data_IF_018725304645
#
_entry.id   IF_018725304645
#
_cell.length_a   1.000
_cell.length_b   1.000
_cell.length_c   1.000
_cell.angle_alpha   90.00
_cell.angle_beta   90.00
_cell.angle_gamma   90.00
#
_symmetry.space_group_name_H-M   'P 1'
#
loop_
_entity.id
_entity.type
_entity.pdbx_description
1 polymer ?
#
# COMPACT_ATOMS: atom_id res chain seq x y z
N UNK A 1 -85.05 -26.64 13.36
CA UNK A 1 -85.42 -25.73 14.67
C UNK A 1 -86.00 -24.48 14.85
N UNK A 2 -86.35 -23.57 15.39
CA UNK A 2 -86.63 -22.34 16.26
C UNK A 2 -85.96 -21.43 15.91
N UNK A 3 -86.12 -21.00 14.91
CA UNK A 3 -84.45 -19.72 14.38
C UNK A 3 -84.78 -18.74 15.40
N UNK A 4 -83.65 -18.07 15.97
CA UNK A 4 -83.92 -16.99 17.10
C UNK A 4 -83.55 -15.95 16.17
N UNK A 5 -84.45 -14.94 16.30
CA UNK A 5 -84.49 -14.11 15.43
C UNK A 5 -83.79 -12.53 15.96
N UNK A 6 -82.49 -12.16 15.91
CA UNK A 6 -81.72 -11.07 16.21
C UNK A 6 -82.35 -9.75 16.04
N UNK A 7 -82.13 -9.00 16.98
CA UNK A 7 -82.14 -7.46 16.56
C UNK A 7 -80.44 -6.74 16.47
N UNK A 8 -80.30 -6.36 15.32
CA UNK A 8 -79.36 -6.06 14.79
C UNK A 8 -79.22 -4.09 15.82
N UNK A 9 -77.94 -4.06 15.93
CA UNK A 9 -78.01 -2.07 16.38
C UNK A 9 -77.88 -1.41 15.61
N UNK A 10 -77.75 -0.01 16.15
CA UNK A 10 -77.39 0.76 15.23
C UNK A 10 -75.69 0.81 14.85
N UNK A 11 -74.93 0.53 15.59
CA UNK A 11 -73.66 0.49 14.95
C UNK A 11 -73.21 -0.80 14.11
N UNK A 12 -74.11 -1.94 14.26
CA UNK A 12 -74.14 -3.00 13.17
C UNK A 12 -75.04 -2.94 11.67
N UNK A 13 -75.66 -1.72 12.07
CA UNK A 13 -76.36 -1.67 10.82
C UNK A 13 -75.50 -0.95 10.17
N UNK A 14 -74.75 0.41 10.71
CA UNK A 14 -74.21 1.61 10.38
C UNK A 14 -72.75 0.62 9.53
N UNK A 15 -72.16 0.11 10.16
CA UNK A 15 -70.90 -0.79 9.51
C UNK A 15 -71.66 -1.56 8.22
N UNK A 16 -72.30 -2.06 8.45
CA UNK A 16 -73.35 -3.30 7.17
C UNK A 16 -73.59 -2.31 6.07
N UNK A 17 -73.94 -1.30 6.39
CA UNK A 17 -74.19 -0.19 5.05
C UNK A 17 -73.09 0.30 5.20
N UNK A 18 -72.08 0.36 5.59
CA UNK A 18 -70.73 1.31 5.07
C UNK A 18 -70.07 0.16 4.43
N UNK A 19 -69.99 -1.22 4.83
CA UNK A 19 -69.35 -2.29 3.69
C UNK A 19 -70.40 -2.96 2.47
N UNK A 20 -71.31 -1.87 2.15
CA UNK A 20 -72.27 -1.91 1.08
C UNK A 20 -71.75 -0.47 -0.13
N UNK A 21 -71.01 0.18 0.20
CA UNK A 21 -70.47 1.65 -0.42
C UNK A 21 -68.73 1.45 -0.95
N UNK A 22 -68.05 0.27 0.32
CA UNK A 22 -66.54 0.32 0.58
C UNK A 22 -66.46 -0.81 0.86
N UNK A 23 -65.63 -1.66 0.12
CA UNK A 23 -65.21 -2.94 0.01
C UNK A 23 -64.05 -3.56 0.89
N UNK A 24 -63.57 -2.83 1.69
CA UNK A 24 -62.40 -2.61 3.16
C UNK A 24 -63.23 -2.31 4.44
N UNK A 25 -64.49 -2.67 4.22
CA UNK A 25 -64.75 -2.85 5.46
C UNK A 25 -65.03 -4.55 5.99
N UNK A 26 -64.24 -4.96 6.94
CA UNK A 26 -64.30 -6.19 7.40
C UNK A 26 -65.87 -6.72 8.49
N UNK A 27 -66.32 -7.52 7.89
CA UNK A 27 -67.77 -7.56 8.25
C UNK A 27 -67.75 -9.00 9.04
N UNK A 28 -66.25 -9.73 8.91
CA UNK A 28 -66.11 -10.79 10.20
C UNK A 28 -66.74 -11.22 11.46
N UNK A 29 -67.59 -11.72 11.53
CA UNK A 29 -68.18 -12.07 13.13
C UNK A 29 -67.17 -12.62 13.50
N UNK A 30 -66.06 -12.15 14.92
CA UNK A 30 -64.73 -12.48 15.69
C UNK A 30 -65.34 -13.14 16.89
N UNK A 31 -66.54 -12.96 17.86
CA UNK A 31 -66.89 -13.43 18.35
C UNK A 31 -68.22 -13.28 19.38
N UNK A 32 -68.67 -14.31 20.23
CA UNK A 32 -69.72 -14.21 20.37
C UNK A 32 -69.99 -13.66 21.95
N UNK A 33 -70.64 -12.89 22.43
CA UNK A 33 -70.57 -12.35 24.36
C UNK A 33 -71.66 -12.87 24.30
N UNK A 34 -71.20 -13.49 25.87
CA UNK A 34 -72.59 -14.65 26.93
C UNK A 34 -73.31 -13.42 27.51
N UNK A 35 -74.72 -13.10 28.19
CA UNK A 35 -75.08 -13.17 29.52
C UNK A 35 -76.13 -13.68 30.13
N UNK A 36 -75.97 -13.56 31.10
CA UNK A 36 -77.17 -14.45 31.88
C UNK A 36 -78.38 -13.57 32.02
N UNK A 37 -78.52 -12.26 31.53
CA UNK A 37 -79.84 -11.16 32.34
C UNK A 37 -81.10 -11.38 30.81
N UNK A 38 -81.61 -11.51 31.37
CA UNK A 38 -82.73 -11.13 30.24
C UNK A 38 -82.68 -9.53 30.44
N UNK A 39 -82.96 -9.15 28.79
CA UNK A 39 -83.21 -7.81 28.46
C UNK A 39 -83.79 -7.81 27.38
N UNK A 40 -84.58 -6.51 27.36
CA UNK A 40 -85.20 -5.76 25.92
C UNK A 40 -84.69 -5.30 24.93
N UNK A 41 -84.16 -6.53 23.46
CA UNK A 41 -82.94 -6.07 23.02
C UNK A 41 -84.05 -5.22 21.88
N UNK A 42 -82.59 -4.01 22.16
CA UNK A 42 -82.77 -2.72 21.52
C UNK A 42 -82.30 -2.06 20.07
N UNK A 43 -82.12 -1.98 19.04
CA UNK A 43 -81.02 -1.37 18.07
C UNK A 43 -79.87 -0.38 18.61
N UNK A 44 -80.82 0.51 19.65
CA UNK A 44 -80.04 1.70 20.49
C UNK A 44 -79.00 1.08 21.74
N UNK A 45 -78.65 -0.22 21.66
CA UNK A 45 -77.33 -0.96 22.31
C UNK A 45 -76.39 -1.04 21.81
N UNK A 46 -75.58 -0.31 22.44
CA UNK A 46 -73.87 -0.30 22.07
C UNK A 46 -73.01 -1.34 22.85
N UNK A 47 -73.30 -1.93 23.72
CA UNK A 47 -72.97 -2.90 24.39
C UNK A 47 -73.90 -4.28 25.04
N UNK A 48 -73.28 -5.38 25.11
CA UNK A 48 -74.37 -6.12 25.43
C UNK A 48 -74.41 -6.11 26.98
N UNK A 49 -75.72 -6.03 27.52
CA UNK A 49 -76.56 -5.39 29.30
C UNK A 49 -75.76 -6.63 29.92
N UNK A 50 -74.53 -6.49 31.07
CA UNK A 50 -74.22 -7.63 31.56
C UNK A 50 -73.61 -8.68 31.35
N UNK A 51 -72.51 -8.50 30.05
CA UNK A 51 -71.70 -9.68 29.20
C UNK A 51 -70.75 -10.16 30.52
N UNK A 52 -70.70 -11.32 30.82
CA UNK A 52 -69.79 -12.03 31.37
C UNK A 52 -68.34 -12.59 30.99
N UNK A 53 -68.63 -13.04 29.26
CA UNK A 53 -67.97 -13.93 28.66
C UNK A 53 -67.95 -13.43 27.23
N UNK A 54 -66.81 -13.74 26.47
CA UNK A 54 -66.47 -13.54 25.11
C UNK A 54 -65.87 -14.36 24.64
N UNK A 55 -66.50 -15.51 23.76
CA UNK A 55 -66.20 -16.42 23.13
C UNK A 55 -65.59 -16.68 21.85
N UNK A 56 -64.25 -16.70 21.21
CA UNK A 56 -64.17 -16.22 19.90
C UNK A 56 -63.50 -17.45 19.08
N UNK A 57 -63.85 -18.86 19.23
CA UNK A 57 -64.23 -19.83 18.81
C UNK A 57 -65.43 -20.06 18.51
N UNK A 58 -65.45 -19.46 17.38
CA UNK A 58 -67.02 -19.68 16.45
C UNK A 58 -66.51 -19.84 14.83
N UNK A 59 -67.61 -20.65 14.18
CA UNK A 59 -67.86 -20.81 13.05
C UNK A 59 -69.34 -20.41 12.36
N UNK A 60 -69.44 -20.50 11.25
CA UNK A 60 -70.86 -20.36 10.56
C UNK A 60 -70.81 -20.01 9.15
N UNK A 61 -72.04 -20.46 8.53
CA UNK A 61 -72.54 -20.52 7.12
C UNK A 61 -73.97 -19.71 7.09
N UNK A 62 -73.92 -19.00 5.97
CA UNK A 62 -75.12 -18.53 5.35
C UNK A 62 -75.47 -19.58 5.04
N UNK A 63 -76.91 -19.99 4.75
CA UNK A 63 -77.69 -20.75 4.55
C UNK A 63 -78.89 -20.63 3.47
N UNK A 64 -79.11 -19.31 3.32
CA UNK A 64 -80.46 -18.45 2.88
C UNK A 64 -81.10 -17.96 3.63
N UNK A 65 -82.07 -17.08 2.79
CA UNK A 65 -83.41 -16.58 3.53
C UNK A 65 -83.05 -15.78 4.92
N UNK A 66 -81.79 -15.01 5.16
CA UNK A 66 -81.02 -14.59 5.96
C UNK A 66 -81.17 -15.28 7.67
N UNK A 67 -80.96 -16.37 7.44
CA UNK A 67 -80.33 -17.06 8.10
C UNK A 67 -78.84 -17.82 8.30
N UNK A 68 -78.12 -17.40 9.35
CA UNK A 68 -76.98 -18.23 9.54
C UNK A 68 -76.70 -18.93 10.86
N UNK A 69 -76.40 -20.60 9.68
CA UNK A 69 -76.03 -21.82 11.05
C UNK A 69 -75.01 -21.30 11.28
N UNK A 70 -74.70 -21.04 13.15
CA UNK A 70 -73.71 -21.10 13.81
C UNK A 70 -73.25 -21.82 14.68
N UNK A 71 -72.20 -22.39 14.65
CA UNK A 71 -71.57 -23.15 15.89
C UNK A 71 -70.30 -21.89 16.77
N UNK A 72 -70.95 -22.22 18.32
CA UNK A 72 -69.75 -22.23 19.45
C UNK A 72 -69.36 -22.56 19.92
N UNK A 73 -68.25 -22.91 19.69
CA UNK A 73 -67.33 -23.74 20.84
C UNK A 73 -66.90 -23.09 22.43
N UNK A 74 -67.29 -23.53 23.40
CA UNK A 74 -66.30 -23.08 24.95
C UNK A 74 -65.43 -24.46 25.20
N UNK A 75 -64.46 -24.26 25.39
CA UNK A 75 -63.82 -25.33 26.07
C UNK A 75 -63.16 -24.73 27.37
N UNK A 76 -63.26 -23.73 27.95
CA UNK A 76 -62.43 -23.40 29.30
C UNK A 76 -63.65 -24.13 30.41
N UNK A 77 -63.02 -24.19 31.20
CA UNK A 77 -63.50 -24.98 32.35
C UNK A 77 -64.81 -23.97 33.15
N UNK A 78 -65.33 -23.23 32.98
CA UNK A 78 -66.62 -22.53 33.62
C UNK A 78 -67.81 -22.90 33.33
N UNK A 79 -68.69 -22.71 34.52
CA UNK A 79 -69.65 -23.37 34.83
C UNK A 79 -70.75 -22.18 34.53
N UNK A 80 -71.97 -21.74 33.63
CA UNK A 80 -72.04 -20.55 33.54
C UNK A 80 -73.56 -20.50 32.71
N UNK A 81 -75.21 -19.85 33.30
CA UNK A 81 -76.46 -20.10 32.37
C UNK A 81 -76.59 -18.73 31.49
N UNK A 82 -76.73 -19.11 30.24
CA UNK A 82 -77.09 -17.99 29.44
C UNK A 82 -78.50 -17.55 28.98
N UNK A 83 -78.70 -16.68 28.99
CA UNK A 83 -80.26 -15.95 28.78
C UNK A 83 -79.98 -15.10 27.12
N UNK A 84 -79.02 -14.57 27.19
CA UNK A 84 -78.72 -13.59 25.99
C UNK A 84 -77.62 -13.58 25.36
N UNK A 85 -76.91 -12.97 24.59
CA UNK A 85 -75.87 -13.37 23.47
C UNK A 85 -75.93 -12.07 22.52
N UNK A 86 -74.63 -11.29 21.78
CA UNK A 86 -74.15 -10.78 21.10
C UNK A 86 -73.26 -10.92 20.17
N UNK A 87 -73.64 -10.54 19.11
CA UNK A 87 -72.15 -11.09 18.12
C UNK A 87 -71.57 -9.73 17.99
N UNK A 88 -69.77 -10.34 17.56
CA UNK A 88 -69.09 -9.07 17.70
C UNK A 88 -68.06 -8.75 16.66
N UNK A 89 -67.99 -8.06 15.93
CA UNK A 89 -67.08 -7.76 14.56
C UNK A 89 -65.65 -7.99 15.12
N UNK A 90 -65.25 -8.25 14.46
CA UNK A 90 -63.31 -8.39 14.51
C UNK A 90 -62.78 -6.59 14.69
N UNK A 91 -63.29 -5.83 15.21
CA UNK A 91 -62.89 -4.44 15.30
C UNK A 91 -63.96 -4.65 16.88
N UNK A 92 -64.79 -4.99 17.33
CA UNK A 92 -64.98 -5.09 18.76
C UNK A 92 -66.38 -4.54 18.82
N UNK A 93 -66.66 -3.97 17.52
CA UNK A 93 -68.36 -3.49 17.32
C UNK A 93 -69.74 -4.47 17.72
N UNK A 94 -70.43 -4.41 18.30
CA UNK A 94 -71.18 -4.83 18.58
C UNK A 94 -72.79 -4.77 17.71
N UNK A 95 -72.84 -6.29 16.83
CA UNK A 95 -73.56 -6.24 15.63
C UNK A 95 -74.89 -5.90 15.66
N UNK A 96 -75.31 -7.67 16.74
CA UNK A 96 -76.41 -7.85 16.86
C UNK A 96 -76.87 -8.65 18.26
N UNK A 97 -78.02 -8.92 18.79
CA UNK A 97 -77.87 -9.04 19.89
C UNK A 97 -79.54 -10.58 19.91
N UNK A 98 -79.54 -11.35 21.22
CA UNK A 98 -80.60 -12.19 21.42
C UNK A 98 -81.06 -11.80 22.72
N UNK A 99 -82.24 -11.84 23.44
CA UNK A 99 -82.31 -11.99 24.65
C UNK A 99 -83.71 -12.76 25.06
N UNK A 100 -83.82 -13.45 25.69
CA UNK A 100 -85.12 -13.72 26.17
C UNK A 100 -85.29 -14.30 27.89
N UNK A 101 -86.37 -14.48 28.25
CA UNK A 101 -86.69 -14.51 29.74
C UNK A 101 -85.94 -15.69 30.39
N UNK A 102 -86.03 -17.15 29.65
CA UNK A 102 -86.18 -18.45 29.90
C UNK A 102 -84.57 -18.66 29.39
N UNK A 103 -83.97 -19.64 30.17
CA UNK A 103 -82.51 -19.70 29.89
C UNK A 103 -82.44 -20.55 28.40
N UNK A 104 -81.23 -19.86 28.05
CA UNK A 104 -80.96 -20.83 26.38
C UNK A 104 -80.30 -22.06 26.68
N UNK A 105 -79.23 -21.93 27.05
CA UNK A 105 -78.17 -23.02 27.53
C UNK A 105 -77.86 -22.90 28.80
N UNK A 106 -76.95 -23.60 29.83
CA UNK A 106 -76.46 -24.01 30.91
C UNK A 106 -74.94 -24.68 30.37
N UNK A 107 -73.98 -24.30 30.76
CA UNK A 107 -72.50 -25.21 31.03
C UNK A 107 -72.11 -25.51 31.81
N UNK A 108 -71.66 -26.42 32.29
CA UNK A 108 -71.12 -27.30 32.88
C UNK A 108 -69.52 -27.08 33.00
N UNK A 109 -68.69 -26.89 34.43
CA UNK A 109 -67.45 -26.67 34.02
C UNK A 109 -66.50 -27.52 33.25
N UNK A 110 -67.22 -29.09 33.41
CA UNK A 110 -66.38 -30.56 33.08
C UNK A 110 -66.92 -30.65 32.21
N UNK A 111 -67.86 -29.92 30.98
CA UNK A 111 -67.67 -30.06 29.63
C UNK A 111 -67.69 -29.15 28.49
N UNK A 112 -67.14 -29.51 27.52
CA UNK A 112 -66.91 -28.43 26.55
C UNK A 112 -68.49 -28.13 26.12
N UNK A 113 -68.44 -26.92 25.49
CA UNK A 113 -69.88 -26.41 25.12
C UNK A 113 -69.47 -26.28 23.33
N UNK A 114 -70.43 -26.98 23.02
CA UNK A 114 -70.97 -27.08 21.67
C UNK A 114 -72.48 -26.48 21.15
N UNK A 115 -72.82 -25.23 20.63
CA UNK A 115 -74.05 -25.03 20.22
C UNK A 115 -73.77 -24.37 19.31
N UNK A 116 -74.83 -25.44 17.83
CA UNK A 116 -75.45 -25.27 16.82
C UNK A 116 -76.12 -23.92 17.19
N UNK A 117 -76.22 -22.80 16.76
CA UNK A 117 -77.85 -22.18 16.53
C UNK A 117 -78.13 -21.51 15.23
N UNK A 118 -79.12 -22.21 14.33
CA UNK A 118 -79.90 -21.30 13.42
C UNK A 118 -80.57 -19.37 13.81
N UNK A 119 -80.08 -18.47 13.49
CA UNK A 119 -79.81 -17.33 13.58
C UNK A 119 -80.63 -16.69 12.58
N UNK A 120 -81.85 -15.74 12.37
CA UNK A 120 -82.07 -15.42 11.54
C UNK A 120 -81.89 -13.41 11.64
N UNK A 121 -81.72 -13.01 10.75
CA UNK A 121 -81.44 -11.45 10.95
C UNK A 121 -82.69 -10.91 10.30
N UNK A 122 -83.31 -9.90 10.90
CA UNK A 122 -84.84 -9.53 10.21
C UNK A 122 -84.87 -8.59 9.01
N UNK A 123 -83.30 -7.92 8.71
CA UNK A 123 -83.02 -6.96 7.90
C UNK A 123 -81.49 -7.45 7.30
N UNK A 124 -80.80 -7.31 5.98
CA UNK A 124 -79.51 -7.40 5.52
C UNK A 124 -78.96 -8.39 5.00
N UNK A 125 -78.67 -8.22 3.87
CA UNK A 125 -77.77 -9.54 2.90
C UNK A 125 -76.98 -10.57 4.06
N UNK A 126 -77.13 -11.66 4.34
CA UNK A 126 -76.22 -12.48 5.19
C UNK A 126 -74.82 -12.63 4.67
N UNK A 127 -75.21 -12.73 3.63
CA UNK A 127 -74.04 -13.97 2.20
C UNK A 127 -72.61 -13.08 2.75
N UNK A 128 -72.96 -11.26 3.33
CA UNK A 128 -71.56 -10.54 3.42
C UNK A 128 -71.00 -10.88 4.52
N UNK A 129 -71.57 -11.66 5.71
CA UNK A 129 -70.90 -11.95 6.95
C UNK A 129 -69.94 -13.47 6.69
N UNK A 130 -68.51 -13.09 6.97
CA UNK A 130 -67.88 -14.15 6.95
C UNK A 130 -67.43 -14.73 8.85
N UNK A 131 -67.46 -15.79 8.58
CA UNK A 131 -67.23 -16.73 10.17
C UNK A 131 -65.84 -17.47 9.98
N UNK A 132 -65.82 -17.83 10.90
CA UNK A 132 -64.55 -18.82 10.90
C UNK A 132 -64.25 -19.66 10.27
N UNK A 133 -63.14 -20.58 10.22
CA UNK A 133 -62.98 -21.66 9.45
C UNK A 133 -63.92 -23.22 10.49
N UNK A 134 -64.36 -23.97 9.84
CA UNK A 134 -65.05 -25.00 10.24
C UNK A 134 -64.36 -26.08 10.85
N UNK A 135 -63.19 -26.13 10.23
CA UNK A 135 -62.16 -27.21 10.52
C UNK A 135 -61.37 -27.62 11.90
N UNK A 136 -62.36 -27.47 13.20
CA UNK A 136 -62.12 -27.45 14.72
C UNK A 136 -61.11 -28.74 14.62
N UNK A 137 -60.85 -29.51 13.95
CA UNK A 137 -60.39 -30.67 14.10
C UNK A 137 -58.79 -30.72 13.86
N UNK A 138 -58.40 -29.88 13.00
CA UNK A 138 -57.04 -29.82 12.26
C UNK A 138 -56.35 -28.16 12.06
N UNK A 139 -55.71 -27.49 12.70
CA UNK A 139 -56.07 -26.18 12.94
C UNK A 139 -54.20 -26.43 11.68
N UNK A 140 -53.90 -25.12 11.44
CA UNK A 140 -52.35 -24.94 10.39
C UNK A 140 -51.79 -25.11 11.63
N UNK A 141 -50.82 -25.42 10.81
CA UNK A 141 -49.21 -25.06 11.90
C UNK A 141 -48.60 -23.93 12.20
N UNK A 142 -48.06 -23.47 13.26
CA UNK A 142 -47.26 -22.11 13.77
C UNK A 142 -46.13 -22.49 14.06
N UNK A 143 -45.26 -21.52 14.41
CA UNK A 143 -44.23 -21.78 14.83
C UNK A 143 -44.42 -21.82 16.92
N UNK A 144 -45.80 -21.76 17.05
CA UNK A 144 -46.15 -21.65 18.54
C UNK A 144 -47.17 -23.03 18.50
N UNK A 145 -47.82 -23.22 18.13
CA UNK A 145 -49.03 -24.39 17.82
C UNK A 145 -48.58 -25.80 16.57
N UNK A 146 -48.99 -26.84 17.08
CA UNK A 146 -48.83 -28.01 16.49
C UNK A 146 -50.18 -27.78 15.81
N UNK A 147 -49.71 -28.49 13.95
CA UNK A 147 -50.89 -28.33 13.39
C UNK A 147 -50.78 -29.08 11.82
N UNK A 148 -51.42 -28.55 10.82
CA UNK A 148 -51.23 -29.15 9.32
C UNK A 148 -50.75 -28.43 7.94
N UNK A 149 -49.68 -28.80 7.74
CA UNK A 149 -48.50 -27.69 7.10
C UNK A 149 -48.48 -28.60 5.61
N UNK A 150 -48.36 -27.50 4.57
CA UNK A 150 -48.21 -28.34 3.52
C UNK A 150 -46.19 -28.13 2.99
N UNK A 151 -46.18 -29.46 1.95
CA UNK A 151 -44.94 -29.56 1.40
C UNK A 151 -44.46 -28.91 0.41
N UNK A 152 -43.06 -28.12 0.42
CA UNK A 152 -42.74 -27.33 -0.07
C UNK A 152 -42.88 -28.32 -1.41
N UNK A 153 -42.44 -27.80 -2.33
CA UNK A 153 -42.36 -27.61 -4.38
C UNK A 153 -40.89 -27.56 -4.30
N UNK A 154 -40.36 -27.74 -4.98
CA UNK A 154 -38.67 -27.69 -5.85
C UNK A 154 -38.30 -25.92 -5.82
N UNK A 155 -39.70 -25.79 -6.65
CA UNK A 155 -39.32 -24.36 -6.93
C UNK A 155 -39.34 -23.49 -5.63
N UNK A 156 -40.35 -23.46 -4.51
CA UNK A 156 -40.60 -23.23 -3.83
C UNK A 156 -39.34 -23.10 -2.46
N UNK A 157 -38.74 -24.23 -2.56
CA UNK A 157 -36.85 -24.54 -1.86
C UNK A 157 -36.31 -23.63 -2.26
N UNK A 158 -36.15 -23.39 -3.99
CA UNK A 158 -35.18 -23.07 -4.63
C UNK A 158 -35.26 -21.29 -4.69
N UNK A 159 -36.22 -20.90 -4.31
CA UNK A 159 -36.72 -19.27 -4.16
C UNK A 159 -36.69 -19.06 -2.35
N UNK A 160 -37.01 -20.20 -1.72
CA UNK A 160 -36.58 -19.55 -0.11
C UNK A 160 -37.10 -18.32 0.36
N UNK A 161 -38.52 -18.12 -0.05
CA UNK A 161 -39.37 -16.78 0.52
C UNK A 161 -40.48 -17.33 1.37
N UNK A 162 -41.14 -18.76 1.11
CA UNK A 162 -42.23 -18.97 1.76
C UNK A 162 -42.01 -19.37 3.45
N UNK A 163 -42.48 -19.19 4.09
CA UNK A 163 -41.96 -19.73 5.86
C UNK A 163 -43.32 -20.50 5.94
N UNK A 164 -44.39 -20.65 5.38
CA UNK A 164 -45.62 -21.67 5.73
C UNK A 164 -45.36 -22.86 4.82
N UNK A 165 -44.54 -23.44 4.15
CA UNK A 165 -44.32 -24.95 3.66
C UNK A 165 -43.39 -25.39 4.19
N UNK A 166 -43.36 -26.69 4.51
CA UNK A 166 -42.33 -27.62 5.09
C UNK A 166 -41.10 -28.34 4.30
N UNK A 167 -40.30 -28.55 4.14
CA UNK A 167 -39.20 -29.16 3.14
C UNK A 167 -38.66 -30.52 3.58
N UNK A 168 -38.85 -31.39 2.41
CA UNK A 168 -38.91 -32.65 2.35
C UNK A 168 -37.57 -33.42 2.36
N UNK A 169 -37.19 -34.47 2.65
CA UNK A 169 -35.41 -35.20 2.14
C UNK A 169 -35.36 -35.34 0.80
N UNK A 170 -36.10 -35.52 -0.45
CA UNK A 170 -36.09 -35.19 -1.47
C UNK A 170 -35.95 -33.52 -2.27
N UNK A 171 -36.38 -32.82 -1.28
CA UNK A 171 -36.49 -31.42 -2.13
C UNK A 171 -35.20 -30.49 -1.31
N UNK A 172 -34.41 -31.19 -0.20
CA UNK A 172 -33.36 -30.84 0.30
C UNK A 172 -32.15 -30.94 -1.00
N UNK A 173 -32.42 -32.72 -0.61
CA UNK A 173 -31.69 -33.74 -1.66
C UNK A 173 -31.27 -33.00 -3.38
N UNK A 174 -32.22 -32.65 -4.07
CA UNK A 174 -32.17 -31.52 -4.80
C UNK A 174 -31.69 -30.51 -4.98
N UNK A 175 -31.79 -29.44 -3.87
CA UNK A 175 -30.90 -28.28 -3.80
C UNK A 175 -29.65 -28.66 -3.57
N UNK A 176 -28.59 -29.26 -2.87
CA UNK A 176 -27.61 -29.98 -2.58
C UNK A 176 -27.10 -30.53 -3.55
N UNK A 177 -27.63 -30.81 -4.35
CA UNK A 177 -26.90 -31.74 -5.56
C UNK A 177 -26.56 -30.28 -6.49
N UNK A 178 -27.56 -29.66 -6.51
CA UNK A 178 -27.41 -28.34 -7.21
C UNK A 178 -26.59 -27.51 -6.65
N UNK A 179 -26.00 -27.13 -5.57
CA UNK A 179 -25.39 -26.57 -4.70
C UNK A 179 -23.64 -27.49 -4.98
N UNK A 180 -23.86 -28.93 -4.81
CA UNK A 180 -22.19 -29.69 -5.16
C UNK A 180 -22.26 -29.36 -6.67
N UNK A 181 -23.13 -29.71 -7.64
CA UNK A 181 -23.09 -29.80 -9.36
C UNK A 181 -22.17 -28.48 -9.52
N UNK A 182 -22.69 -26.87 -8.58
CA UNK A 182 -22.02 -25.87 -9.04
C UNK A 182 -20.53 -25.76 -8.72
N UNK A 183 -20.23 -26.28 -7.06
CA UNK A 183 -18.98 -26.57 -7.08
C UNK A 183 -17.72 -27.64 -7.34
N UNK A 184 -18.81 -28.46 -8.20
CA UNK A 184 -18.20 -29.33 -9.16
C UNK A 184 -17.69 -29.07 -10.53
N UNK A 185 -18.72 -28.13 -10.72
CA UNK A 185 -18.49 -27.57 -12.08
C UNK A 185 -16.76 -26.51 -12.10
N UNK A 186 -16.63 -26.17 -10.96
CA UNK A 186 -15.11 -24.78 -10.97
C UNK A 186 -14.16 -25.54 -11.16
N UNK A 187 -13.35 -24.91 -11.94
CA UNK A 187 -11.85 -25.23 -11.96
C UNK A 187 -10.81 -24.62 -11.32
N UNK A 188 -9.77 -25.79 -10.88
CA UNK A 188 -8.66 -24.54 -10.30
C UNK A 188 -7.64 -25.00 -11.45
N UNK A 189 -7.27 -23.93 -12.04
CA UNK A 189 -6.10 -23.90 -13.13
C UNK A 189 -5.12 -22.97 -12.95
N UNK A 190 -4.09 -23.34 -12.73
CA UNK A 190 -2.40 -23.05 -12.58
C UNK A 190 -2.28 -21.90 -14.32
N UNK A 191 -1.93 -20.93 -13.86
CA UNK A 191 -1.45 -20.07 -15.03
C UNK A 191 0.16 -19.68 -15.09
N UNK A 192 1.27 -19.17 -15.80
CA UNK A 192 2.47 -18.39 -15.93
C UNK A 192 3.47 -19.98 -15.31
N UNK A 193 3.94 -19.34 -14.19
CA UNK A 193 4.68 -20.21 -13.44
C UNK A 193 4.05 -21.47 -13.02
N UNK A 194 3.10 -21.49 -12.41
CA UNK A 194 2.08 -22.42 -11.47
C UNK A 194 1.62 -23.36 -12.65
N UNK A 195 1.70 -24.76 -11.91
CA UNK A 195 0.95 -26.22 -13.24
C UNK A 195 0.63 -26.70 -11.87
N UNK A 196 -0.31 -27.54 -12.73
CA UNK A 196 -1.81 -28.38 -11.88
C UNK A 196 -2.70 -27.73 -11.81
N UNK A 197 -3.80 -28.15 -11.08
CA UNK A 197 -5.06 -27.79 -10.69
C UNK A 197 -5.66 -29.08 -10.82
N UNK A 198 -7.24 -28.80 -10.94
CA UNK A 198 -8.09 -29.69 -11.73
C UNK A 198 -9.60 -29.21 -11.28
N UNK A 199 -10.56 -30.44 -10.53
CA UNK A 199 -11.58 -30.62 -10.65
C UNK A 199 -11.26 -30.20 -8.86
N UNK A 200 -12.69 -30.10 -8.35
CA UNK A 200 -12.79 -29.96 -6.89
C UNK A 200 -13.65 -31.16 -6.11
N UNK A 201 -13.05 -32.54 -6.93
CA UNK A 201 -13.77 -33.92 -6.24
C UNK A 201 -12.05 -34.17 -5.55
N UNK A 202 -11.14 -33.47 -5.24
CA UNK A 202 -10.28 -34.11 -4.64
C UNK A 202 -9.23 -33.19 -4.00
N UNK A 203 -8.64 -33.29 -2.78
CA UNK A 203 -7.28 -32.30 -2.78
C UNK A 203 -6.61 -31.44 -3.95
N UNK A 204 -6.18 -30.36 -4.16
CA UNK A 204 -5.66 -29.92 -5.38
C UNK A 204 -4.16 -29.15 -5.04
N UNK A 205 -2.95 -29.73 -5.46
CA UNK A 205 -2.20 -29.13 -5.74
C UNK A 205 -1.51 -28.40 -6.58
N UNK A 206 -0.90 -26.76 -6.77
CA UNK A 206 -0.33 -26.24 -7.43
C UNK A 206 1.05 -26.01 -7.05
N UNK A 207 1.69 -26.21 -8.29
CA UNK A 207 3.38 -26.45 -8.39
C UNK A 207 3.70 -25.50 -8.68
N UNK A 208 4.86 -24.86 -8.70
CA UNK A 208 5.88 -23.78 -9.05
C UNK A 208 7.32 -24.89 -9.06
N UNK A 209 7.79 -24.72 -10.30
CA UNK A 209 8.54 -25.72 -10.44
C UNK A 209 10.14 -24.44 -10.53
N UNK A 210 10.86 -25.46 -9.67
CA UNK A 210 12.24 -24.34 -9.55
C UNK A 210 13.05 -24.58 -10.74
N UNK A 211 13.85 -23.77 -11.41
CA UNK A 211 15.06 -23.65 -11.98
C UNK A 211 16.25 -24.40 -11.66
N UNK A 212 16.72 -25.06 -11.80
CA UNK A 212 18.60 -25.58 -11.69
C UNK A 212 19.34 -24.65 -11.70
N UNK A 213 20.69 -24.81 -11.21
CA UNK A 213 21.37 -23.58 -11.53
C UNK A 213 22.19 -23.33 -13.24
N UNK A 214 21.49 -24.78 -13.75
CA UNK A 214 22.37 -24.94 -15.12
C UNK A 214 21.35 -24.27 -15.89
N UNK A 215 19.90 -24.57 -15.55
CA UNK A 215 18.50 -23.77 -16.49
C UNK A 215 18.69 -22.39 -16.07
N UNK A 216 18.94 -21.90 -15.16
CA UNK A 216 19.20 -20.61 -14.68
C UNK A 216 20.19 -19.83 -15.24
N UNK A 217 21.62 -20.14 -15.63
CA UNK A 217 22.61 -20.51 -16.48
C UNK A 217 21.90 -19.86 -17.49
N UNK A 218 21.33 -20.66 -18.38
CA UNK A 218 21.22 -21.10 -19.72
C UNK A 218 20.09 -19.91 -20.45
N UNK A 219 19.44 -19.17 -19.26
CA UNK A 219 18.32 -18.35 -19.26
C UNK A 219 17.08 -18.38 -20.58
N UNK A 220 16.97 -19.49 -20.86
CA UNK A 220 16.08 -19.99 -22.18
C UNK A 220 14.48 -20.14 -21.58
N UNK A 221 14.36 -20.54 -20.38
CA UNK A 221 13.24 -21.38 -19.60
C UNK A 221 12.02 -19.95 -19.49
N UNK A 222 11.19 -19.79 -19.80
CA UNK A 222 10.02 -19.03 -18.96
C UNK A 222 9.43 -19.43 -18.05
N UNK A 223 9.25 -20.49 -18.32
CA UNK A 223 8.13 -21.65 -16.91
C UNK A 223 8.49 -21.98 -15.75
N UNK A 224 9.97 -21.45 -15.00
CA UNK A 224 10.64 -21.65 -14.04
C UNK A 224 10.84 -20.73 -13.23
N UNK A 225 10.50 -20.78 -12.06
CA UNK A 225 11.59 -19.99 -10.72
C UNK A 225 12.42 -19.57 -10.36
N UNK A 226 13.08 -18.86 -10.64
CA UNK A 226 14.44 -19.16 -9.91
C UNK A 226 14.71 -18.84 -8.15
N UNK A 227 15.30 -19.45 -8.07
CA UNK A 227 15.38 -20.04 -6.19
C UNK A 227 16.63 -19.42 -6.09
N UNK A 228 16.75 -19.13 -4.43
CA UNK A 228 18.59 -18.69 -3.89
C UNK A 228 19.81 -19.94 -4.85
N UNK A 229 19.22 -21.26 -4.52
CA UNK A 229 20.22 -22.25 -4.82
C UNK A 229 20.57 -22.19 -6.62
N UNK A 230 19.52 -21.57 -7.23
CA UNK A 230 19.42 -21.51 -9.04
C UNK A 230 20.25 -20.56 -9.30
N UNK A 231 20.47 -19.39 -8.76
CA UNK A 231 21.65 -18.58 -8.89
C UNK A 231 22.54 -18.45 -8.61
N UNK A 232 23.37 -19.67 -7.89
CA UNK A 232 24.41 -19.61 -7.26
C UNK A 232 25.56 -19.37 -8.28
N UNK A 233 25.71 -20.17 -9.56
CA UNK A 233 26.86 -19.70 -10.40
C UNK A 233 26.33 -17.81 -11.26
N UNK A 234 25.67 -17.56 -11.30
CA UNK A 234 25.36 -16.34 -11.17
C UNK A 234 26.12 -15.58 -10.38
N UNK A 235 25.80 -15.43 -9.04
CA UNK A 235 26.82 -14.76 -8.24
C UNK A 235 27.97 -14.83 -8.31
N UNK A 236 28.56 -16.49 -8.46
CA UNK A 236 29.80 -16.77 -8.46
C UNK A 236 30.30 -15.81 -9.06
N UNK A 237 29.96 -15.93 -10.59
CA UNK A 237 30.27 -14.76 -11.97
C UNK A 237 30.32 -13.46 -11.40
N UNK A 238 29.60 -12.89 -11.39
CA UNK A 238 29.42 -11.33 -10.65
C UNK A 238 30.19 -11.10 -9.42
N UNK A 239 30.87 -11.70 -8.62
CA UNK A 239 31.68 -11.76 -7.88
C UNK A 239 33.31 -11.99 -8.11
N UNK A 240 33.61 -12.75 -9.55
CA UNK A 240 34.44 -13.12 -9.83
C UNK A 240 34.83 -11.68 -11.14
N UNK A 241 33.76 -11.14 -11.82
CA UNK A 241 33.78 -10.01 -12.48
C UNK A 241 34.36 -8.64 -12.05
N UNK A 242 33.96 -8.34 -10.72
CA UNK A 242 34.22 -7.45 -9.67
C UNK A 242 35.47 -7.85 -8.86
N UNK A 243 36.45 -7.89 -9.48
CA UNK A 243 37.53 -8.28 -8.52
C UNK A 243 38.09 -8.09 -7.40
N UNK A 244 37.38 -7.99 -6.47
CA UNK A 244 37.97 -7.17 -5.55
C UNK A 244 39.37 -7.66 -4.69
N UNK A 245 39.63 -8.68 -4.62
CA UNK A 245 40.89 -9.43 -5.12
C UNK A 245 42.31 -8.74 -5.50
N UNK A 246 41.70 -7.70 -6.53
CA UNK A 246 43.03 -6.86 -7.06
C UNK A 246 43.48 -6.34 -6.19
N UNK A 247 44.73 -5.67 -6.39
CA UNK A 247 45.02 -5.18 -5.63
C UNK A 247 45.93 -3.62 -6.73
N UNK A 248 45.95 -2.85 -6.47
CA UNK A 248 47.35 -1.98 -6.88
C UNK A 248 48.34 -1.40 -6.25
N UNK A 249 49.02 -2.10 -6.47
CA UNK A 249 50.39 -2.33 -5.68
C UNK A 249 51.67 -0.89 -6.61
N UNK A 250 51.60 0.05 -5.81
CA UNK A 250 52.41 0.71 -6.37
C UNK A 250 53.91 0.78 -5.93
N UNK A 251 54.93 1.28 -6.90
CA UNK A 251 56.59 1.16 -6.25
C UNK A 251 56.84 3.08 -6.71
N UNK A 252 57.96 3.14 -6.41
CA UNK A 252 58.89 4.07 -6.89
C UNK A 252 58.34 5.45 -6.93
N UNK A 253 57.97 6.57 -7.69
CA UNK A 253 56.85 7.70 -7.78
C UNK A 253 55.36 7.90 -7.22
N UNK A 254 54.70 6.45 -7.27
CA UNK A 254 53.69 6.22 -6.87
C UNK A 254 53.64 5.86 -5.32
N UNK A 255 53.13 6.13 -4.89
CA UNK A 255 52.82 6.48 -3.11
C UNK A 255 50.97 5.99 -2.77
N UNK A 256 50.88 4.90 -2.04
CA UNK A 256 49.56 4.52 -1.96
C UNK A 256 49.00 3.13 -2.85
N UNK A 257 47.76 3.09 -2.79
CA UNK A 257 47.09 1.98 -3.71
C UNK A 257 46.59 0.93 -2.59
N UNK A 258 46.21 -0.29 -2.83
CA UNK A 258 45.53 -1.13 -1.71
C UNK A 258 45.02 -2.33 -2.46
N UNK A 259 43.90 -2.45 -1.58
CA UNK A 259 42.55 -3.30 -2.32
C UNK A 259 41.67 -2.74 -2.81
N UNK A 260 41.15 -2.99 -3.72
CA UNK A 260 39.83 -2.90 -4.09
C UNK A 260 38.77 -3.09 -3.62
N UNK A 261 38.35 -2.79 -2.34
CA UNK A 261 37.61 -2.58 -1.96
C UNK A 261 36.67 -1.52 -1.57
N UNK A 262 37.43 -0.44 -1.56
CA UNK A 262 37.31 0.68 -1.77
C UNK A 262 37.99 1.96 -2.45
N UNK A 263 37.30 2.90 -2.92
CA UNK A 263 38.12 4.09 -3.74
C UNK A 263 39.51 4.04 -3.00
N UNK A 264 40.42 3.87 -3.98
CA UNK A 264 42.00 4.05 -3.58
C UNK A 264 42.62 5.77 -3.90
N UNK A 265 43.54 6.36 -3.17
CA UNK A 265 43.94 6.81 -4.17
C UNK A 265 45.60 6.76 -3.93
N UNK A 266 45.65 7.53 -5.39
CA UNK A 266 47.45 7.49 -5.75
C UNK A 266 48.09 8.49 -5.70
N UNK A 267 49.02 8.81 -5.15
CA UNK A 267 49.82 10.52 -4.78
C UNK A 267 51.00 10.12 -5.71
N UNK A 268 51.21 11.39 -6.44
CA UNK A 268 53.17 11.13 -6.77
C UNK A 268 53.67 12.52 -5.83
N UNK A 269 54.07 12.98 -4.94
CA UNK A 269 54.64 13.94 -4.61
C UNK A 269 56.06 14.39 -4.94
N UNK A 270 55.42 16.30 -5.09
CA UNK A 270 56.22 16.99 -5.78
C UNK A 270 57.59 17.39 -5.27
N UNK A 271 58.44 17.80 -6.02
CA UNK A 271 59.88 17.66 -5.22
C UNK A 271 59.89 18.60 -4.36
N UNK A 272 60.82 19.48 -3.57
CA UNK A 272 61.06 20.49 -2.81
C UNK A 272 62.24 21.00 -3.58
N UNK A 273 62.35 22.32 -3.98
CA UNK A 273 63.69 23.01 -4.62
C UNK A 273 64.41 22.87 -3.42
N UNK A 274 64.63 22.36 -2.64
CA UNK A 274 66.30 21.76 -1.50
C UNK A 274 66.28 20.50 -1.88
N UNK A 275 65.78 19.35 -2.21
CA UNK A 275 65.04 18.23 -3.07
C UNK A 275 65.91 18.14 -4.40
N UNK A 276 65.84 18.75 -4.94
CA UNK A 276 66.23 19.24 -6.54
C UNK A 276 67.66 19.60 -6.19
N UNK A 277 67.61 20.79 -5.93
CA UNK A 277 69.42 20.95 -5.33
C UNK A 277 70.40 20.32 -4.82
N UNK A 278 69.80 19.49 -4.16
CA UNK A 278 70.89 18.38 -3.59
C UNK A 278 70.70 16.68 -3.67
N UNK A 279 69.83 16.69 -4.83
CA UNK A 279 69.16 15.11 -5.19
C UNK A 279 69.15 14.42 -4.25
N UNK A 280 68.80 14.63 -3.06
CA UNK A 280 68.08 13.90 -1.67
C UNK A 280 67.42 12.82 -2.32
N UNK A 281 66.12 12.92 -3.27
CA UNK A 281 64.62 12.09 -2.86
C UNK A 281 64.42 11.26 -4.28
N UNK A 282 64.07 9.94 -3.93
CA UNK A 282 63.72 9.46 -5.37
C UNK A 282 62.49 9.31 -5.63
N UNK A 283 61.84 9.09 -4.80
CA UNK A 283 60.55 9.32 -4.69
C UNK A 283 59.29 10.69 -5.00
N UNK A 284 59.87 11.74 -5.53
CA UNK A 284 59.43 13.09 -5.34
C UNK A 284 59.53 13.22 -7.45
N UNK A 285 58.73 13.70 -7.80
CA UNK A 285 58.49 14.36 -9.04
C UNK A 285 58.73 16.06 -9.69
N UNK A 286 59.74 15.78 -10.20
CA UNK A 286 60.66 17.30 -10.18
C UNK A 286 59.33 18.40 -11.14
N UNK A 287 58.97 19.31 -10.62
CA UNK A 287 58.34 20.15 -10.92
C UNK A 287 58.64 21.50 -11.67
N UNK A 288 58.03 22.70 -12.67
CA UNK A 288 58.04 23.08 -12.86
C UNK A 288 58.40 24.29 -11.37
N UNK A 289 57.64 24.10 -9.96
CA UNK A 289 57.44 24.72 -9.29
C UNK A 289 59.59 24.76 -8.43
N UNK A 290 59.71 23.46 -8.52
CA UNK A 290 60.65 23.37 -8.18
C UNK A 290 62.08 23.53 -8.56
N UNK A 291 61.93 23.48 -9.88
CA UNK A 291 63.26 24.03 -10.77
C UNK A 291 62.96 25.84 -10.28
N UNK A 292 61.87 26.75 -10.80
CA UNK A 292 61.60 27.74 -10.53
C UNK A 292 61.85 28.52 -9.15
N UNK A 293 62.09 27.29 -8.33
CA UNK A 293 62.35 28.15 -6.69
C UNK A 293 63.86 28.12 -6.62
N UNK A 294 64.58 27.32 -7.81
CA UNK A 294 65.87 27.25 -7.01
C UNK A 294 66.68 28.92 -7.07
N UNK A 295 67.60 28.89 -6.38
CA UNK A 295 68.19 30.17 -6.05
C UNK A 295 68.93 31.07 -7.54
N UNK A 296 68.31 32.18 -7.68
CA UNK A 296 68.72 33.15 -9.04
C UNK A 296 68.42 34.25 -8.66
N UNK A 297 69.20 35.27 -9.54
CA UNK A 297 69.51 36.27 -9.88
C UNK A 297 69.78 37.10 -11.12
N UNK A 298 68.66 37.40 -11.64
CA UNK A 298 68.25 37.71 -13.19
C UNK A 298 68.58 39.04 -13.39
N UNK A 299 69.88 39.78 -13.02
CA UNK A 299 70.18 40.99 -13.33
C UNK A 299 71.18 41.45 -13.92
N UNK A 300 72.09 42.64 -14.56
CA UNK A 300 73.06 42.88 -15.01
C UNK A 300 74.13 41.82 -14.69
N UNK A 301 74.42 41.74 -13.38
CA UNK A 301 75.12 40.95 -12.43
C UNK A 301 74.40 40.08 -11.63
N UNK A 302 74.51 38.57 -11.90
CA UNK A 302 73.52 37.42 -11.82
C UNK A 302 73.84 36.17 -11.67
N UNK A 303 72.75 35.50 -11.50
CA UNK A 303 73.65 34.18 -11.04
C UNK A 303 72.21 33.02 -11.33
N UNK A 304 72.36 31.96 -11.67
CA UNK A 304 71.54 30.69 -11.24
C UNK A 304 72.49 29.62 -10.83
N UNK A 305 71.53 29.14 -9.96
CA UNK A 305 72.04 27.68 -9.39
C UNK A 305 70.94 26.74 -9.61
N UNK A 306 71.92 25.59 -10.01
CA UNK A 306 71.35 24.30 -10.95
C UNK A 306 71.78 23.36 -9.94
N UNK A 307 70.59 22.14 -10.46
CA UNK A 307 70.61 20.90 -9.60
C UNK A 307 71.60 20.19 -9.75
N UNK A 308 72.08 19.41 -8.00
CA UNK A 308 73.07 19.30 -8.20
C UNK A 308 74.22 20.47 -7.29
N UNK A 309 73.85 21.40 -7.55
CA UNK A 309 74.69 22.40 -6.13
C UNK A 309 75.51 23.32 -7.72
N UNK A 310 75.78 23.37 -9.10
CA UNK A 310 76.15 23.87 -10.23
C UNK A 310 75.91 25.18 -9.76
N UNK A 311 76.45 26.29 -9.94
CA UNK A 311 76.10 27.76 -9.94
C UNK A 311 77.13 28.28 -11.21
N UNK A 312 75.82 29.12 -12.16
CA UNK A 312 76.32 29.64 -13.04
C UNK A 312 76.43 31.28 -12.62
N UNK A 313 77.32 31.88 -13.18
CA UNK A 313 77.18 33.53 -12.46
C UNK A 313 77.74 34.56 -14.29
N UNK A 314 77.60 35.68 -14.05
CA UNK A 314 77.71 35.98 -14.79
C UNK A 314 77.99 38.13 -14.04
N UNK A 315 79.03 38.54 -14.69
CA UNK A 315 79.14 39.93 -13.87
C UNK A 315 79.81 40.84 -15.72
N UNK A 316 79.15 41.52 -15.53
CA UNK A 316 79.39 42.67 -16.63
C UNK A 316 80.12 43.98 -15.87
N UNK A 317 81.08 44.09 -15.73
CA UNK A 317 81.81 45.28 -15.61
C UNK A 317 81.92 46.40 -16.85
N UNK A 318 81.59 47.37 -16.56
CA UNK A 318 81.15 48.55 -17.44
C UNK A 318 81.75 49.80 -17.35
N UNK A 319 83.38 49.84 -17.13
CA UNK A 319 83.92 50.75 -16.76
C UNK A 319 84.57 51.33 -17.94
N UNK A 320 85.49 52.68 -18.20
CA UNK A 320 86.54 52.79 -18.79
C UNK A 320 87.77 52.43 -18.06
N UNK A 321 88.59 51.38 -18.73
CA UNK A 321 90.05 50.83 -17.69
C UNK A 321 91.00 51.19 -18.81
N UNK A 322 92.24 51.76 -18.58
CA UNK A 322 93.09 52.19 -19.51
C UNK A 322 94.33 51.90 -19.17
N UNK A 323 95.56 51.45 -19.59
CA UNK A 323 96.99 51.56 -19.52
C UNK A 323 97.02 50.27 -18.74
N UNK A 324 95.80 49.05 -18.96
CA UNK A 324 96.62 47.40 -18.75
C UNK A 324 95.87 47.21 -17.12
N UNK A 325 95.02 47.46 -16.58
CA UNK A 325 94.96 47.44 -15.04
C UNK A 325 94.42 46.02 -14.78
N UNK A 326 94.86 45.81 -13.38
CA UNK A 326 94.01 44.48 -12.92
C UNK A 326 92.59 45.35 -12.20
N UNK A 327 91.76 44.53 -12.38
CA UNK A 327 90.59 44.60 -11.82
C UNK A 327 89.81 43.37 -10.60
N UNK A 328 89.67 43.71 -9.55
CA UNK A 328 89.11 42.51 -8.60
C UNK A 328 87.72 42.90 -8.96
N UNK A 329 86.78 41.71 -8.78
CA UNK A 329 85.90 41.49 -9.44
C UNK A 329 84.88 40.65 -8.42
N UNK A 330 84.19 40.90 -7.38
CA UNK A 330 83.73 40.29 -6.36
C UNK A 330 81.84 39.90 -7.14
N UNK A 331 81.85 38.52 -6.87
CA UNK A 331 80.77 37.66 -7.17
C UNK A 331 79.34 37.69 -6.43
N UNK A 332 78.20 37.55 -7.59
CA UNK A 332 77.03 37.94 -7.24
C UNK A 332 76.70 37.24 -6.00
N UNK A 333 77.00 36.01 -6.13
CA UNK A 333 77.24 34.74 -5.12
C UNK A 333 78.36 34.14 -4.74
N UNK A 334 78.75 34.06 -3.54
CA UNK A 334 80.02 33.57 -3.08
C UNK A 334 79.82 32.04 -3.21
N UNK A 335 80.60 31.15 -4.03
CA UNK A 335 80.97 29.96 -4.33
C UNK A 335 81.14 28.87 -2.95
N UNK A 336 80.21 27.93 -2.59
CA UNK A 336 79.89 27.48 -1.51
C UNK A 336 81.27 26.43 -1.43
N UNK A 337 82.12 25.88 -2.62
CA UNK A 337 83.54 24.98 -2.13
C UNK A 337 84.12 25.77 -3.02
N UNK A 338 84.29 26.15 -4.50
CA UNK A 338 85.46 26.61 -5.02
C UNK A 338 84.66 27.13 -6.69
N UNK A 339 85.62 28.42 -7.17
CA UNK A 339 85.17 28.80 -8.48
C UNK A 339 85.91 27.50 -9.54
N UNK A 340 85.08 27.02 -10.34
CA UNK A 340 85.95 25.95 -11.74
C UNK A 340 86.59 26.50 -12.80
N UNK A 341 85.83 27.43 -13.10
CA UNK A 341 85.60 28.31 -14.88
C UNK A 341 85.42 29.54 -14.01
N UNK A 342 86.42 30.67 -14.62
CA UNK A 342 86.53 31.97 -14.81
C UNK A 342 86.67 32.14 -16.58
N UNK A 343 85.81 32.70 -17.01
CA UNK A 343 86.54 33.43 -18.58
C UNK A 343 85.76 35.08 -18.79
N UNK A 344 86.61 35.84 -19.42
CA UNK A 344 86.55 36.90 -19.19
C UNK A 344 86.90 37.39 -20.71
N UNK A 345 85.56 38.17 -21.27
CA UNK A 345 85.70 39.17 -22.47
C UNK A 345 85.68 40.43 -22.57
N UNK A 346 86.62 40.89 -23.26
CA UNK A 346 86.96 42.41 -23.28
C UNK A 346 85.74 42.64 -23.70
N UNK A 347 85.58 44.15 -23.48
CA UNK A 347 84.08 44.84 -24.27
C UNK A 347 84.32 45.70 -24.58
N UNK A 348 84.31 46.14 -25.36
CA UNK A 348 84.34 47.74 -26.43
C UNK A 348 82.89 48.61 -26.52
N UNK A 349 82.61 49.39 -26.54
CA UNK A 349 81.50 50.29 -26.81
C UNK A 349 81.10 50.57 -28.46
N UNK A 350 82.14 50.56 -28.87
CA UNK A 350 82.54 50.57 -30.57
C UNK A 350 83.70 50.07 -30.92
N UNK A 351 83.55 49.37 -32.36
CA UNK A 351 84.43 48.65 -33.08
C UNK A 351 85.29 49.73 -33.35
N UNK A 352 87.05 49.04 -33.04
CA UNK A 352 88.32 49.49 -33.09
C UNK A 352 89.20 48.90 -33.43
N UNK A 353 90.22 49.35 -34.89
CA UNK A 353 90.92 48.67 -35.09
C UNK A 353 92.40 48.98 -34.39
N UNK A 354 91.98 50.00 -33.34
CA UNK A 354 93.04 50.50 -32.86
C UNK A 354 93.33 49.57 -31.24
N UNK A 355 92.07 48.88 -30.85
CA UNK A 355 91.74 48.24 -29.65
C UNK A 355 92.11 46.71 -29.30
N UNK A 356 92.88 46.48 -29.58
CA UNK A 356 93.57 44.76 -29.41
C UNK A 356 93.62 44.63 -28.04
N UNK A 357 92.53 44.52 -27.23
CA UNK A 357 92.75 44.01 -26.34
C UNK A 357 91.94 42.68 -25.45
N UNK A 358 92.67 42.34 -24.35
CA UNK A 358 92.19 40.92 -23.91
C UNK A 358 92.10 40.38 -21.98
N UNK A 359 91.14 40.23 -22.22
CA UNK A 359 90.81 40.32 -20.41
C UNK A 359 91.35 38.70 -20.25
N UNK A 360 92.02 38.79 -19.22
CA UNK A 360 92.81 37.06 -18.46
C UNK A 360 92.12 37.17 -17.08
N UNK A 361 92.51 36.22 -16.38
CA UNK A 361 91.80 35.79 -15.20
C UNK A 361 93.67 35.62 -14.76
N UNK A 362 93.50 36.30 -13.52
CA UNK A 362 94.87 36.42 -12.63
C UNK A 362 95.21 35.61 -11.90
N UNK A 363 95.61 34.77 -11.66
CA UNK A 363 95.65 33.85 -10.31
C UNK A 363 94.94 32.65 -10.43
N UNK A 364 95.12 32.39 -9.37
CA UNK A 364 93.51 30.90 -8.94
C UNK A 364 92.13 31.65 -8.69
N UNK A 365 91.03 31.73 -9.31
CA UNK A 365 89.46 32.16 -9.11
C UNK A 365 89.26 32.12 -7.87
N UNK A 366 89.20 32.72 -7.06
CA UNK A 366 88.98 32.45 -4.98
C UNK A 366 87.13 32.17 -5.21
N UNK A 367 86.76 31.81 -3.94
CA UNK A 367 85.23 31.58 -3.95
C UNK A 367 84.55 33.04 -4.00
N UNK A 368 84.68 34.44 -3.86
CA UNK A 368 83.72 35.66 -3.61
C UNK A 368 84.43 36.37 -4.30
N UNK A 369 85.80 36.24 -5.20
CA UNK A 369 86.32 36.92 -6.37
C UNK A 369 87.28 36.38 -6.73
N UNK A 370 87.21 36.71 -8.41
CA UNK A 370 88.68 37.02 -8.75
C UNK A 370 89.49 38.51 -9.39
N UNK A 371 90.43 38.39 -10.18
CA UNK A 371 91.16 39.40 -10.26
C UNK A 371 91.33 39.36 -12.23
N UNK A 372 90.93 39.93 -12.57
CA UNK A 372 91.01 40.23 -14.38
C UNK A 372 92.02 40.96 -14.49
N UNK A 373 93.18 40.44 -15.00
CA UNK A 373 94.23 41.82 -15.77
C UNK A 373 93.56 41.64 -17.65
N UNK A 374 93.80 43.15 -17.75
CA UNK A 374 93.74 43.60 -18.70
C UNK A 374 95.02 43.75 -19.62
N UNK A 375 95.43 43.39 -20.86
CA UNK A 375 96.15 43.60 -21.60
C UNK A 375 96.33 44.05 -22.96
N UNK A 376 96.94 44.73 -23.82
CA UNK A 376 96.76 45.26 -24.97
C UNK A 376 98.07 44.65 -25.76
N UNK A 377 98.40 44.66 -27.27
CA UNK A 377 99.09 44.30 -27.88
C UNK A 377 100.29 45.19 -28.13
N UNK A 378 99.72 46.57 -28.43
CA UNK A 378 100.53 47.77 -28.54
C UNK A 378 100.17 48.62 -27.89
N UNK A 379 100.51 50.14 -28.12
CA UNK A 379 100.91 51.15 -27.70
C UNK A 379 99.74 52.29 -27.98
N UNK A 380 98.78 52.06 -29.17
CA UNK A 380 98.21 53.25 -29.64
C UNK A 380 96.58 53.19 -28.86
N UNK A 381 96.24 52.36 -28.31
CA UNK A 381 94.84 52.62 -27.77
C UNK A 381 94.51 51.86 -26.65
N UNK A 382 95.37 52.15 -25.94
CA UNK A 382 95.37 50.56 -24.49
C UNK A 382 93.80 50.92 -23.24
N UNK A 383 93.20 50.98 -24.08
CA UNK A 383 91.68 51.30 -23.38
C UNK A 383 90.33 50.77 -23.98
N UNK A 384 89.73 50.05 -22.78
CA UNK A 384 88.55 49.11 -22.83
C UNK A 384 87.29 49.71 -22.39
N UNK A 385 86.25 49.20 -22.46
CA UNK A 385 85.19 50.02 -22.05
C UNK A 385 84.41 49.28 -20.81
N UNK A 386 84.99 47.91 -20.85
CA UNK A 386 84.42 46.85 -19.65
C UNK A 386 85.34 45.51 -20.39
N UNK A 387 84.17 44.75 -19.86
CA UNK A 387 84.96 43.07 -20.10
C UNK A 387 83.37 42.22 -19.19
N UNK A 388 82.88 41.72 -19.81
CA UNK A 388 81.77 40.48 -19.26
C UNK A 388 82.44 39.18 -18.37
N UNK A 389 82.43 38.93 -17.62
CA UNK A 389 82.79 37.76 -17.28
C UNK A 389 82.21 36.55 -16.55
N UNK A 390 82.16 35.34 -17.49
CA UNK A 390 81.02 34.36 -16.96
C UNK A 390 82.01 33.28 -15.95
N UNK A 391 80.99 32.81 -14.81
CA UNK A 391 81.91 32.23 -14.02
C UNK A 391 80.94 30.94 -13.88
N UNK A 392 81.43 29.94 -13.03
CA UNK A 392 81.25 28.45 -13.27
C UNK A 392 82.06 27.66 -12.01
N UNK A 393 80.92 27.63 -11.01
CA UNK A 393 81.65 26.62 -9.85
C UNK A 393 80.38 26.49 -8.76
N UNK A 394 80.78 25.48 -7.56
CA UNK A 394 79.93 24.79 -6.86
C UNK A 394 80.33 24.96 -5.00
#
# INVERSE_FOLDING_TARGET
>A
MSKLALTITQAGHSRFTAAQVDDDIDLSISAVGLSDRAFVAAPTLTALPGEFRRVSTISGEAIGDNVVHMVVRDADPLAYTVRSFGLFLADGTLFATYAQADPLFEKSALSDMHLAIDIAFPTGNVEQLTFGDTNFLNPPATTATRGVVELATQEEVDTGEDTERVVTPRTLAQRLAGWAGGLLGRRITGAGLATGGGDLTADRTITVPAASAAEADAGTIASKALTPASIVNIIASITARVPLTRRIDTAGLALGGGALGTDQTISVPAATSEQLLYATAANVAVTPQSFGGLAHLLEANGYWTLPGGLIVQWVNYRAVLADEPAVTVNYPLAFPNRCLVASATAFINAPSAARDSWAQVAGNPGRTSCVIQLQADDQNDRVVDGFTLLLIGY
#
